data_IF_233818626988
#
_entry.id   IF_233818626988
#
_cell.length_a   1.000
_cell.length_b   1.000
_cell.length_c   1.000
_cell.angle_alpha   90.00
_cell.angle_beta   90.00
_cell.angle_gamma   90.00
#
_symmetry.space_group_name_H-M   'P 1'
#
loop_
_entity.id
_entity.type
_entity.pdbx_description
1 polymer ?
#
# COMPACT_ATOMS: atom_id res chain seq x y z
N UNK A 1 24.77 26.81 12.21
CA UNK A 1 24.48 26.21 13.54
C UNK A 1 24.30 25.24 14.06
N UNK A 2 24.76 24.00 14.94
CA UNK A 2 24.09 22.73 15.15
C UNK A 2 23.14 23.24 16.36
N UNK A 3 21.55 22.36 16.06
CA UNK A 3 20.66 22.83 17.00
C UNK A 3 20.83 22.22 18.32
N UNK A 4 20.34 22.15 19.10
CA UNK A 4 20.11 21.08 20.22
C UNK A 4 19.64 19.44 19.83
N UNK A 5 18.27 19.70 19.17
CA UNK A 5 17.62 18.65 18.56
C UNK A 5 19.21 17.36 17.76
N UNK A 6 19.68 17.96 16.97
CA UNK A 6 20.83 17.42 16.41
C UNK A 6 21.89 16.88 17.22
N UNK A 7 22.17 17.44 18.16
CA UNK A 7 23.02 17.38 19.19
C UNK A 7 22.82 15.97 19.92
N UNK A 8 21.71 16.18 20.18
CA UNK A 8 21.17 14.35 20.80
C UNK A 8 21.71 13.16 19.79
N UNK A 9 20.96 13.33 18.48
CA UNK A 9 21.12 12.49 17.85
C UNK A 9 22.78 12.22 17.66
N UNK A 10 23.68 12.91 16.99
CA UNK A 10 24.95 12.68 17.09
C UNK A 10 25.62 12.29 18.12
N UNK A 11 25.00 12.47 19.29
CA UNK A 11 25.57 12.17 20.88
C UNK A 11 25.28 10.45 20.71
N UNK A 12 23.85 10.22 20.74
CA UNK A 12 23.11 8.44 20.46
C UNK A 12 24.35 7.75 19.17
N UNK A 13 24.21 8.74 18.26
CA UNK A 13 25.50 7.74 17.19
C UNK A 13 26.70 7.80 17.39
N UNK A 14 27.13 8.62 18.19
CA UNK A 14 28.72 8.41 18.18
C UNK A 14 28.70 7.04 19.72
N UNK A 15 27.94 7.22 20.55
CA UNK A 15 27.81 6.37 21.85
C UNK A 15 27.43 4.77 20.70
N UNK A 16 26.63 4.78 20.16
CA UNK A 16 26.46 3.86 19.04
C UNK A 16 27.58 2.93 18.64
N UNK A 17 28.08 3.94 17.87
CA UNK A 17 29.62 3.47 17.00
C UNK A 17 30.73 3.04 18.31
N UNK A 18 30.60 3.51 18.99
CA UNK A 18 31.21 3.12 20.31
C UNK A 18 31.01 2.09 21.40
N UNK A 19 29.59 1.63 21.37
CA UNK A 19 29.15 0.59 21.65
C UNK A 19 29.29 -0.29 20.42
N UNK A 20 29.17 0.00 19.40
CA UNK A 20 29.08 -0.87 18.12
C UNK A 20 31.20 -1.65 18.15
N UNK A 21 31.67 -1.02 18.63
CA UNK A 21 33.22 -0.85 18.26
C UNK A 21 33.46 -2.25 19.33
N UNK A 22 33.36 -1.71 20.68
CA UNK A 22 33.32 -1.88 21.96
C UNK A 22 32.92 -3.70 21.46
N UNK A 23 31.68 -3.73 21.58
CA UNK A 23 31.11 -5.12 21.41
C UNK A 23 32.14 -5.94 20.17
N UNK A 24 31.99 -5.78 18.65
CA UNK A 24 32.88 -6.45 18.12
C UNK A 24 33.68 -6.91 18.82
N UNK A 25 34.58 -5.76 19.10
CA UNK A 25 36.28 -6.17 19.63
C UNK A 25 35.91 -7.64 21.26
N UNK A 26 35.01 -7.01 21.88
CA UNK A 26 35.01 -8.51 23.03
C UNK A 26 33.94 -9.56 22.22
N UNK A 27 33.53 -9.40 21.45
CA UNK A 27 32.73 -10.48 20.89
C UNK A 27 33.95 -11.33 20.17
N UNK A 28 34.22 -10.50 19.38
CA UNK A 28 35.99 -11.19 18.62
C UNK A 28 36.84 -11.59 19.81
N UNK A 29 36.89 -11.21 20.97
CA UNK A 29 38.34 -11.70 21.73
C UNK A 29 37.87 -13.00 22.53
N UNK A 30 36.68 -12.74 22.86
CA UNK A 30 35.77 -14.09 23.15
C UNK A 30 36.07 -15.32 21.94
N UNK A 31 35.72 -15.27 21.00
CA UNK A 31 35.56 -15.66 19.94
C UNK A 31 37.32 -16.75 19.91
N UNK A 32 38.27 -15.80 19.68
CA UNK A 32 39.87 -16.02 19.79
C UNK A 32 40.19 -16.50 21.15
N UNK A 33 39.45 -16.80 22.36
CA UNK A 33 40.29 -17.45 23.72
C UNK A 33 40.20 -16.67 24.25
N UNK A 34 39.51 -15.54 24.56
CA UNK A 34 39.08 -14.62 25.31
C UNK A 34 40.27 -13.16 25.09
N UNK A 35 40.26 -11.91 25.92
CA UNK A 35 40.72 -10.81 25.77
C UNK A 35 42.40 -11.16 25.89
N UNK A 36 42.52 -12.15 27.42
CA UNK A 36 43.93 -11.83 27.14
C UNK A 36 44.77 -12.98 26.47
N UNK A 37 43.90 -13.71 25.90
CA UNK A 37 44.86 -14.81 24.62
C UNK A 37 45.21 -13.81 23.71
N UNK A 38 44.50 -12.84 23.34
CA UNK A 38 44.19 -11.86 22.25
C UNK A 38 45.19 -11.01 22.42
N UNK A 39 45.57 -10.36 23.83
CA UNK A 39 46.50 -9.64 24.09
C UNK A 39 48.25 -10.32 23.95
N UNK A 40 48.41 -11.18 24.04
CA UNK A 40 49.60 -12.04 24.67
C UNK A 40 49.90 -12.38 22.87
N UNK A 41 49.18 -13.20 22.43
CA UNK A 41 49.19 -13.48 21.02
C UNK A 41 49.83 -12.75 19.48
N UNK A 42 49.72 -11.38 19.77
CA UNK A 42 49.51 -10.14 18.83
C UNK A 42 48.27 -10.21 18.05
N UNK A 43 47.40 -10.42 18.47
CA UNK A 43 45.79 -11.01 17.54
C UNK A 43 45.11 -9.31 17.73
N UNK A 44 45.99 -8.07 18.46
CA UNK A 44 44.80 -7.18 19.20
C UNK A 44 44.25 -5.87 17.80
N UNK A 45 45.31 -6.15 16.63
CA UNK A 45 45.28 -5.73 15.54
C UNK A 45 44.06 -6.32 14.97
N UNK A 46 44.12 -7.09 14.52
CA UNK A 46 43.26 -7.59 13.91
C UNK A 46 41.99 -7.76 14.56
N UNK A 47 41.46 -7.66 16.07
CA UNK A 47 40.30 -6.83 17.02
C UNK A 47 39.87 -5.44 16.72
N UNK A 48 40.96 -4.80 16.45
CA UNK A 48 40.54 -3.69 16.93
C UNK A 48 40.17 -3.06 14.76
N UNK A 49 41.02 -3.93 13.86
CA UNK A 49 41.01 -3.56 12.71
C UNK A 49 39.63 -4.26 11.86
N UNK A 50 39.05 -5.27 12.39
CA UNK A 50 37.81 -6.04 12.32
C UNK A 50 36.39 -5.47 12.36
N UNK A 51 36.56 -4.46 13.86
CA UNK A 51 35.28 -3.74 13.89
C UNK A 51 35.77 -2.24 12.74
N UNK A 52 36.54 -1.71 12.79
CA UNK A 52 36.71 -0.69 12.00
C UNK A 52 36.55 -0.68 10.83
N UNK A 53 36.86 -1.79 10.28
CA UNK A 53 36.48 -1.88 8.15
C UNK A 53 35.55 -2.16 8.37
N UNK A 54 34.51 -2.87 8.96
CA UNK A 54 33.18 -3.27 8.99
C UNK A 54 32.92 -4.78 8.71
N UNK A 55 34.29 -5.62 9.21
CA UNK A 55 34.67 -6.97 9.33
C UNK A 55 35.41 -7.46 7.96
N UNK A 56 35.83 -6.14 7.08
CA UNK A 56 36.65 -6.94 5.66
C UNK A 56 38.07 -7.29 5.92
N UNK A 57 38.78 -6.54 7.35
CA UNK A 57 40.15 -6.86 7.69
C UNK A 57 40.30 -6.82 8.99
N UNK A 58 40.26 -8.21 9.59
CA UNK A 58 40.51 -8.60 10.96
C UNK A 58 39.15 -9.17 11.00
N UNK A 59 38.52 -9.21 12.52
CA UNK A 59 37.24 -10.15 12.68
C UNK A 59 36.43 -9.26 13.68
N UNK A 60 35.84 -9.56 13.67
CA UNK A 60 34.18 -9.24 14.38
C UNK A 60 33.19 -10.21 14.75
N UNK A 61 33.24 -10.32 16.15
CA UNK A 61 32.61 -11.34 16.73
C UNK A 61 31.43 -12.32 16.63
N UNK A 62 30.43 -11.53 17.02
CA UNK A 62 28.70 -11.97 16.57
C UNK A 62 28.62 -10.54 15.87
N UNK A 63 28.67 -10.98 14.61
CA UNK A 63 27.97 -10.35 13.15
C UNK A 63 26.34 -9.45 13.69
N UNK A 64 25.90 -10.26 14.39
CA UNK A 64 23.81 -9.81 14.37
C UNK A 64 24.04 -8.76 15.43
N UNK A 65 24.75 -8.78 16.47
CA UNK A 65 24.38 -7.94 17.64
C UNK A 65 25.49 -6.54 16.89
N UNK A 66 27.09 -6.77 16.55
CA UNK A 66 27.75 -5.96 15.31
C UNK A 66 26.77 -4.75 14.70
N UNK A 67 25.68 -5.60 13.50
CA UNK A 67 25.54 -4.75 12.65
C UNK A 67 24.11 -4.23 13.20
N UNK A 68 23.46 -4.99 13.96
CA UNK A 68 22.52 -3.94 14.64
C UNK A 68 22.85 -2.60 15.59
N UNK A 69 23.72 -2.58 16.04
CA UNK A 69 24.14 -1.43 16.76
C UNK A 69 25.30 -0.38 15.75
N UNK A 70 25.71 -1.23 14.58
CA UNK A 70 25.45 -0.13 13.77
C UNK A 70 24.44 0.39 12.68
N UNK A 71 23.80 -0.32 12.27
CA UNK A 71 22.53 0.03 11.88
C UNK A 71 22.23 1.33 12.62
N UNK A 72 21.68 1.12 14.04
CA UNK A 72 21.38 2.06 14.93
C UNK A 72 22.28 3.32 14.93
N UNK A 73 23.53 3.57 15.03
CA UNK A 73 24.50 4.03 14.62
C UNK A 73 24.73 5.19 13.35
N UNK A 74 24.43 4.39 12.26
CA UNK A 74 23.95 4.98 10.91
C UNK A 74 22.88 5.65 10.92
N UNK A 75 22.08 5.05 11.44
CA UNK A 75 20.28 5.71 11.53
C UNK A 75 20.55 6.90 12.58
N UNK A 76 20.93 6.85 13.59
CA UNK A 76 20.89 8.17 14.76
C UNK A 76 22.21 9.21 13.88
N UNK A 77 23.14 8.99 13.01
CA UNK A 77 23.34 10.08 12.10
C UNK A 77 22.99 10.41 11.07
N UNK A 78 22.43 9.71 10.26
CA UNK A 78 21.28 10.39 9.20
C UNK A 78 20.36 11.03 9.67
N UNK A 79 19.27 10.79 11.29
CA UNK A 79 18.55 11.71 11.51
C UNK A 79 19.26 12.79 12.48
N UNK A 80 20.39 12.93 12.93
CA UNK A 80 21.36 14.24 12.74
C UNK A 80 21.62 15.18 11.64
N UNK A 81 22.18 14.23 10.74
CA UNK A 81 22.78 14.79 9.36
C UNK A 81 21.13 15.84 8.93
N UNK A 82 19.54 15.09 8.74
CA UNK A 82 18.85 15.62 8.43
C UNK A 82 18.16 16.43 8.98
N UNK A 83 18.33 16.67 10.72
CA UNK A 83 17.72 18.06 11.16
C UNK A 83 19.04 18.77 11.00
N UNK A 84 20.47 19.24 10.80
CA UNK A 84 21.23 19.69 10.30
C UNK A 84 20.93 20.64 8.98
N UNK A 85 21.04 19.61 7.85
CA UNK A 85 20.42 20.30 6.94
C UNK A 85 18.87 21.31 6.81
N UNK A 86 17.97 20.54 8.06
CA UNK A 86 16.73 21.05 7.75
C UNK A 86 16.15 22.44 9.25
N UNK A 87 17.78 22.65 9.54
CA UNK A 87 17.56 23.59 10.96
C UNK A 87 16.79 25.04 10.97
N UNK A 88 17.17 25.49 9.43
CA UNK A 88 16.79 26.97 9.23
C UNK A 88 15.15 26.76 9.50
N UNK A 89 14.36 25.52 9.70
CA UNK A 89 12.95 25.46 9.89
C UNK A 89 12.54 25.71 11.80
N UNK A 90 13.45 25.50 11.94
CA UNK A 90 13.35 25.79 13.95
C UNK A 90 12.67 26.93 14.45
N UNK A 91 12.07 26.60 15.16
CA UNK A 91 11.23 27.51 15.92
C UNK A 91 12.02 28.60 16.15
N UNK A 92 13.32 28.32 17.38
CA UNK A 92 14.44 28.96 17.51
C UNK A 92 14.62 29.91 16.51
N UNK A 93 15.33 29.70 15.30
CA UNK A 93 16.22 30.26 14.60
C UNK A 93 15.39 30.79 13.77
N UNK A 94 14.05 31.00 13.42
CA UNK A 94 12.28 31.84 13.30
C UNK A 94 12.67 32.98 14.59
N UNK A 95 12.45 32.78 15.52
CA UNK A 95 12.47 34.05 16.62
C UNK A 95 13.87 34.77 16.68
N UNK A 96 14.96 34.13 16.09
CA UNK A 96 16.14 34.89 15.81
C UNK A 96 16.11 36.33 15.20
N UNK A 97 15.62 35.56 13.57
CA UNK A 97 15.22 36.38 12.55
C UNK A 97 14.33 37.53 12.55
N UNK A 98 13.34 37.15 13.44
CA UNK A 98 12.20 37.93 13.97
C UNK A 98 13.08 39.49 14.82
N UNK A 99 13.75 39.44 15.41
CA UNK A 99 14.45 40.61 15.93
C UNK A 99 14.48 40.41 17.54
N UNK A 100 15.44 40.98 18.43
CA UNK A 100 15.33 41.71 19.67
C UNK A 100 14.20 41.37 20.49
N UNK A 101 13.85 41.06 20.91
CA UNK A 101 12.45 41.01 22.01
C UNK A 101 11.14 39.91 21.21
N UNK A 102 11.54 39.20 20.31
CA UNK A 102 10.91 38.07 20.36
C UNK A 102 10.81 36.84 20.76
N UNK A 103 10.34 36.15 21.89
CA UNK A 103 10.11 35.08 22.55
C UNK A 103 9.50 33.95 21.75
N UNK A 104 9.17 32.85 22.12
CA UNK A 104 8.38 31.88 21.99
C UNK A 104 6.79 31.81 22.41
N UNK A 105 6.58 32.88 23.21
CA UNK A 105 5.20 33.20 23.27
C UNK A 105 4.65 34.60 22.44
N UNK A 106 5.45 35.06 21.62
CA UNK A 106 5.08 36.75 20.80
C UNK A 106 5.51 36.29 19.61
N UNK A 107 6.48 34.70 19.28
CA UNK A 107 7.48 35.04 18.16
C UNK A 107 6.05 34.57 17.03
N UNK A 108 5.99 35.16 15.86
CA UNK A 108 4.67 34.23 14.71
C UNK A 108 5.86 33.07 14.09
N UNK A 109 5.35 31.99 14.89
CA UNK A 109 5.52 30.77 14.53
C UNK A 109 4.31 30.31 13.74
N UNK A 110 5.22 30.74 12.50
CA UNK A 110 3.90 30.60 11.16
C UNK A 110 3.32 28.32 11.39
N UNK A 111 3.00 28.02 12.27
CA UNK A 111 2.65 26.65 13.13
C UNK A 111 1.25 27.10 12.24
N UNK A 112 0.95 26.85 11.47
CA UNK A 112 -0.70 26.63 10.36
C UNK A 112 -0.78 25.90 11.49
N UNK A 113 -2.33 25.83 12.22
CA UNK A 113 -3.07 25.12 12.80
C UNK A 113 -3.73 24.29 11.95
N UNK A 114 -3.70 22.94 12.09
CA UNK A 114 -4.30 21.93 11.18
C UNK A 114 -5.67 21.88 11.23
N UNK A 115 -5.44 22.53 9.65
CA UNK A 115 -7.13 22.77 9.06
C UNK A 115 -7.96 21.19 8.67
N UNK A 116 -8.97 21.28 9.87
CA UNK A 116 -10.27 20.20 9.61
C UNK A 116 -9.41 18.98 9.82
N UNK A 117 -10.57 17.60 9.70
CA UNK A 117 -10.43 16.59 10.05
C UNK A 117 -9.59 15.72 8.98
N UNK A 118 -9.02 15.36 9.07
CA UNK A 118 -7.86 14.51 7.69
C UNK A 118 -7.90 12.89 7.87
N UNK A 119 -9.07 12.30 7.03
CA UNK A 119 -9.34 10.78 6.58
C UNK A 119 -8.18 9.95 6.42
N UNK A 120 -7.12 10.95 5.33
CA UNK A 120 -6.63 9.29 5.56
C UNK A 120 -5.08 8.87 6.15
N UNK A 121 -5.43 9.14 7.50
CA UNK A 121 -4.72 8.13 8.54
C UNK A 121 -5.10 6.75 8.28
N UNK A 122 -6.46 7.05 8.20
CA UNK A 122 -7.33 5.64 8.28
C UNK A 122 -7.22 4.95 6.81
N UNK A 123 -7.12 5.59 5.99
CA UNK A 123 -7.19 4.74 4.67
C UNK A 123 -5.76 4.26 4.68
N UNK A 124 -4.16 5.20 5.05
CA UNK A 124 -3.05 4.93 5.69
C UNK A 124 -3.39 3.04 6.17
N UNK A 125 -3.89 3.56 7.11
CA UNK A 125 -4.23 1.92 8.06
C UNK A 125 -4.28 0.91 7.56
N UNK A 126 -5.52 0.76 7.23
CA UNK A 126 -6.23 0.30 5.97
C UNK A 126 -5.19 -0.54 4.85
N UNK A 127 -4.42 0.41 4.08
CA UNK A 127 -3.64 0.25 3.31
C UNK A 127 -2.60 -0.77 3.51
N UNK A 128 -2.09 -0.85 4.44
CA UNK A 128 -1.02 -1.65 5.85
C UNK A 128 -1.61 -2.52 6.20
N UNK A 129 -2.74 -2.42 6.54
CA UNK A 129 -3.69 -3.74 7.47
C UNK A 129 -3.89 -4.80 5.89
N UNK A 130 -4.14 -4.55 4.69
CA UNK A 130 -3.98 -4.93 3.64
C UNK A 130 -2.79 -5.73 2.96
N UNK A 131 -1.81 -4.83 3.13
CA UNK A 131 -0.46 -5.39 2.34
C UNK A 131 -0.07 -6.47 3.96
N UNK A 132 -0.34 -6.24 4.69
CA UNK A 132 0.16 -7.26 6.20
C UNK A 132 -1.03 -8.53 5.92
N UNK A 133 -2.07 -8.46 5.73
CA UNK A 133 -3.16 -9.65 5.47
C UNK A 133 -2.85 -10.22 3.92
N UNK A 134 -2.43 -9.45 3.25
CA UNK A 134 -1.92 -9.78 2.00
C UNK A 134 -0.85 -10.59 1.34
N UNK A 135 0.27 -10.52 2.43
CA UNK A 135 1.30 -11.31 2.76
C UNK A 135 1.23 -12.44 2.73
N UNK A 136 0.17 -13.24 3.53
CA UNK A 136 -0.23 -14.62 4.01
C UNK A 136 -0.95 -15.09 2.75
N UNK A 137 -2.33 -14.32 2.39
CA UNK A 137 -3.31 -14.63 1.09
C UNK A 137 -2.77 -14.29 -0.64
N UNK A 138 -2.53 -13.31 -0.65
CA UNK A 138 -2.25 -13.17 -1.94
C UNK A 138 -1.63 -12.19 -2.30
N UNK A 139 -0.56 -12.33 -3.32
CA UNK A 139 0.12 -10.99 -3.68
C UNK A 139 -1.08 -9.58 -4.40
N UNK A 140 -2.00 -10.07 -4.85
CA UNK A 140 -2.93 -8.77 -5.66
C UNK A 140 -3.30 -8.16 -4.23
N UNK A 141 -3.66 -8.69 -3.11
CA UNK A 141 -4.15 -7.75 -2.45
C UNK A 141 -2.42 -7.11 -1.58
N UNK A 142 -1.72 -7.25 -1.75
CA UNK A 142 -0.26 -6.90 -1.40
C UNK A 142 0.12 -5.88 -2.45
N UNK A 143 -0.26 -5.64 -3.79
CA UNK A 143 0.08 -4.67 -4.93
C UNK A 143 -1.10 -3.81 -4.69
N UNK A 144 -2.37 -3.74 -4.47
CA UNK A 144 -3.72 -3.19 -3.87
C UNK A 144 -3.12 -2.35 -2.49
N UNK A 145 -2.67 -3.00 -1.49
CA UNK A 145 -2.56 -2.41 -0.28
C UNK A 145 -0.86 -1.30 -0.63
N UNK A 146 0.13 -1.47 -1.43
CA UNK A 146 1.14 -0.69 -1.83
C UNK A 146 0.56 0.22 -2.14
N UNK A 147 -0.46 0.49 -3.90
CA UNK A 147 -1.12 0.86 -4.26
C UNK A 147 -1.73 2.65 -3.87
N UNK A 148 -2.21 1.93 -2.40
CA UNK A 148 -3.37 2.62 -1.77
C UNK A 148 -2.25 3.57 -0.74
N UNK A 149 -0.72 2.74 0.19
CA UNK A 149 -0.07 3.68 0.83
C UNK A 149 0.38 4.55 -0.45
N UNK A 150 1.02 4.31 -1.43
CA UNK A 150 1.32 5.65 -2.68
C UNK A 150 0.65 6.74 -2.55
N UNK A 151 -0.60 6.51 -2.84
CA UNK A 151 -2.11 7.69 -2.73
C UNK A 151 -1.84 8.57 -1.33
N UNK A 152 -1.90 7.65 -0.23
CA UNK A 152 -2.08 8.19 1.02
C UNK A 152 -0.43 8.81 1.00
N UNK A 153 0.69 9.01 0.62
CA UNK A 153 1.83 9.41 0.78
C UNK A 153 1.82 10.69 -0.02
N UNK A 154 1.35 10.38 -1.87
CA UNK A 154 1.52 11.58 -1.88
C UNK A 154 0.27 12.48 -1.36
N UNK A 155 -1.06 12.17 -1.17
CA UNK A 155 -1.98 13.03 -0.71
C UNK A 155 -1.91 13.61 0.54
N UNK A 156 -1.31 13.03 1.33
CA UNK A 156 -0.57 13.49 2.53
C UNK A 156 0.51 14.69 2.49
N UNK A 157 1.63 14.54 1.65
CA UNK A 157 2.23 15.24 1.12
C UNK A 157 1.90 16.81 0.31
N UNK A 158 1.01 16.18 -0.37
CA UNK A 158 0.64 17.81 -0.93
C UNK A 158 -0.65 18.38 -0.27
N UNK A 159 -1.08 17.68 0.46
CA UNK A 159 -2.37 18.42 1.98
C UNK A 159 -1.00 19.01 2.76
N UNK A 160 -0.24 18.35 3.21
CA UNK A 160 1.49 19.08 4.26
C UNK A 160 1.86 20.28 3.42
N UNK A 161 1.99 20.55 2.16
CA UNK A 161 2.39 21.99 1.52
C UNK A 161 1.04 22.59 1.40
N UNK A 162 0.36 22.07 0.81
CA UNK A 162 -1.34 23.07 0.57
C UNK A 162 -1.12 23.67 1.52
N UNK A 163 -0.92 23.62 3.19
CA UNK A 163 -1.27 24.29 4.32
C UNK A 163 -0.42 25.12 4.35
N UNK A 164 0.85 25.21 4.24
CA UNK A 164 2.08 26.09 4.29
C UNK A 164 2.40 26.78 3.12
N UNK A 165 1.92 26.65 2.03
CA UNK A 165 2.13 27.14 1.02
C UNK A 165 1.80 28.66 0.81
N UNK A 166 0.60 29.64 1.98
CA UNK A 166 0.72 31.30 2.22
C UNK A 166 0.07 30.87 3.46
N UNK A 167 -0.06 32.54 3.68
CA UNK A 167 -0.49 32.69 5.22
C UNK A 167 -2.18 32.20 5.31
N UNK A 168 -2.80 32.21 4.21
CA UNK A 168 -4.36 32.40 3.83
C UNK A 168 -4.79 30.81 3.89
N UNK A 169 -5.33 30.51 4.95
CA UNK A 169 -6.12 29.06 4.80
C UNK A 169 -7.11 28.77 3.79
N UNK A 170 -7.56 29.76 3.44
CA UNK A 170 -8.92 29.37 1.92
C UNK A 170 -8.05 29.43 1.12
N UNK A 171 -7.53 30.43 0.73
CA UNK A 171 -6.50 30.75 -0.37
C UNK A 171 -5.72 28.83 -0.79
N UNK A 172 -5.06 28.39 0.32
CA UNK A 172 -4.42 27.40 0.36
C UNK A 172 -5.12 25.87 0.16
N UNK A 173 -6.32 26.36 0.66
CA UNK A 173 -7.52 25.19 0.63
C UNK A 173 -8.34 25.09 -0.98
N UNK A 174 -7.81 26.41 -1.50
CA UNK A 174 -8.40 26.14 -3.11
C UNK A 174 -7.50 26.13 -4.06
N UNK A 175 -5.71 26.39 -3.68
CA UNK A 175 -5.03 25.73 -4.40
C UNK A 175 -4.37 24.67 -4.29
N UNK A 176 -5.01 23.55 -3.00
CA UNK A 176 -5.04 22.30 -3.09
C UNK A 176 -5.98 21.75 -4.45
N UNK A 177 -7.40 21.75 -3.79
CA UNK A 177 -8.09 21.44 -4.74
C UNK A 177 -8.13 21.84 -6.10
N UNK A 178 -7.83 23.17 -6.79
CA UNK A 178 -7.23 23.47 -7.95
C UNK A 178 -6.09 21.88 -9.37
N UNK A 179 -4.98 22.02 -7.69
CA UNK A 179 -3.94 20.88 -8.26
C UNK A 179 -4.29 19.46 -7.78
N UNK A 180 -5.43 19.04 -7.13
CA UNK A 180 -5.72 17.87 -7.45
C UNK A 180 -7.23 17.37 -7.61
N UNK A 181 -7.81 18.32 -7.82
CA UNK A 181 -9.65 17.43 -8.23
C UNK A 181 -9.25 17.06 -9.86
N UNK A 182 -8.74 17.63 -10.82
CA UNK A 182 -7.91 16.97 -12.60
C UNK A 182 -7.68 15.79 -11.81
N UNK A 183 -6.81 14.71 -10.96
CA UNK A 183 -6.64 14.35 -10.76
C UNK A 183 -7.17 12.98 -9.65
N UNK A 184 -7.55 13.17 -8.59
CA UNK A 184 -8.60 12.29 -7.73
C UNK A 184 -9.57 12.42 -8.24
N UNK A 185 -10.62 13.26 -8.85
CA UNK A 185 -11.86 12.96 -9.38
C UNK A 185 -12.13 11.66 -10.23
N UNK A 186 -11.52 11.82 -11.54
CA UNK A 186 -10.78 10.75 -12.21
C UNK A 186 -10.96 9.20 -11.49
N UNK A 187 -9.64 9.52 -11.06
CA UNK A 187 -8.84 8.22 -9.99
C UNK A 187 -10.28 7.77 -9.54
N UNK A 188 -10.50 8.52 -8.45
CA UNK A 188 -11.83 7.88 -7.54
C UNK A 188 -12.90 7.23 -8.11
N UNK A 189 -13.48 8.13 -9.32
CA UNK A 189 -14.49 7.63 -10.22
C UNK A 189 -14.23 6.00 -10.60
N UNK A 190 -12.91 6.23 -11.44
CA UNK A 190 -12.67 4.81 -11.99
C UNK A 190 -12.33 3.74 -10.96
N UNK A 191 -11.40 4.30 -9.67
CA UNK A 191 -11.77 2.96 -8.38
C UNK A 191 -12.75 2.47 -8.22
N UNK A 192 -13.99 3.72 -7.77
CA UNK A 192 -15.32 3.26 -7.75
C UNK A 192 -16.36 2.54 -8.16
N UNK A 193 -15.90 3.16 -9.88
CA UNK A 193 -16.72 1.79 -10.72
C UNK A 193 -15.89 0.50 -10.72
N UNK A 194 -14.68 0.28 -10.62
CA UNK A 194 -14.42 -1.27 -10.68
C UNK A 194 -14.28 -1.66 -9.59
N UNK A 195 -14.80 -1.60 -8.25
CA UNK A 195 -14.88 -1.53 -7.20
C UNK A 195 -16.29 -2.01 -7.54
N UNK A 196 -17.06 -1.27 -7.95
CA UNK A 196 -19.01 -1.87 -7.40
C UNK A 196 -18.99 -3.10 -8.91
N UNK A 197 -18.06 -3.15 -10.29
CA UNK A 197 -17.89 -3.92 -10.99
C UNK A 197 -17.64 -5.47 -10.41
N UNK A 198 -16.19 -5.33 -9.37
CA UNK A 198 -15.69 -6.56 -9.12
C UNK A 198 -16.56 -6.68 -7.69
N UNK A 199 -17.05 -6.49 -6.74
CA UNK A 199 -18.42 -6.61 -5.61
C UNK A 199 -19.96 -7.29 -6.98
N UNK A 200 -20.04 -6.72 -7.52
CA UNK A 200 -21.18 -7.03 -8.58
C UNK A 200 -21.03 -8.81 -9.21
N UNK A 201 -19.56 -8.73 -9.80
CA UNK A 201 -19.00 -9.77 -10.04
C UNK A 201 -19.16 -10.85 -9.49
N UNK A 202 -18.84 -10.86 -7.73
CA UNK A 202 -18.96 -11.77 -6.86
C UNK A 202 -20.40 -12.23 -6.94
N UNK A 203 -21.00 -10.75 -6.41
CA UNK A 203 -22.41 -11.42 -6.40
C UNK A 203 -23.05 -12.09 -7.25
N UNK A 204 -22.76 -12.06 -8.76
CA UNK A 204 -23.35 -12.84 -9.55
C UNK A 204 -22.99 -13.97 -9.73
N UNK A 205 -21.66 -14.40 -9.26
CA UNK A 205 -21.31 -15.75 -9.21
C UNK A 205 -22.02 -16.27 -8.09
N UNK A 206 -22.22 -15.81 -6.83
CA UNK A 206 -22.89 -16.45 -6.17
C UNK A 206 -24.15 -17.17 -6.23
N UNK A 207 -24.42 -16.07 -7.03
CA UNK A 207 -26.81 -16.61 -7.05
C UNK A 207 -27.11 -17.62 -7.76
N UNK A 208 -28.02 -18.67 -7.58
CA UNK A 208 -28.37 -19.50 -8.40
C UNK A 208 -29.10 -19.12 -9.53
N UNK A 209 -28.80 -20.27 -10.63
CA UNK A 209 -29.75 -20.10 -12.20
C UNK A 209 -31.06 -19.51 -11.59
N UNK A 210 -31.65 -19.69 -10.79
CA UNK A 210 -33.23 -19.59 -10.72
C UNK A 210 -33.46 -18.26 -9.65
N UNK A 211 -32.54 -18.29 -8.95
CA UNK A 211 -32.51 -17.22 -7.40
C UNK A 211 -31.80 -15.61 -8.31
N UNK A 212 -31.06 -15.97 -9.63
CA UNK A 212 -30.60 -14.77 -10.16
C UNK A 212 -31.74 -13.84 -10.42
N UNK A 213 -32.45 -14.50 -11.52
CA UNK A 213 -33.79 -13.41 -11.81
C UNK A 213 -33.94 -12.76 -10.93
N UNK A 214 -34.56 -13.11 -9.54
CA UNK A 214 -35.64 -12.50 -8.67
C UNK A 214 -34.51 -11.61 -8.09
N UNK A 215 -33.07 -11.67 -7.94
CA UNK A 215 -32.23 -10.57 -7.51
C UNK A 215 -31.81 -9.71 -8.09
N UNK A 216 -31.95 -9.73 -9.45
CA UNK A 216 -31.55 -8.82 -10.62
C UNK A 216 -32.75 -7.77 -10.29
N UNK A 217 -34.13 -8.42 -10.70
CA UNK A 217 -35.74 -7.59 -10.48
C UNK A 217 -34.93 -6.79 -9.55
N UNK A 218 -35.14 -7.48 -8.41
CA UNK A 218 -34.84 -6.79 -6.82
C UNK A 218 -34.18 -5.67 -6.83
N UNK A 219 -32.88 -5.94 -7.09
CA UNK A 219 -32.08 -4.44 -7.34
C UNK A 219 -32.03 -3.43 -8.80
N UNK A 220 -32.85 -4.31 -9.49
CA UNK A 220 -33.27 -3.33 -10.29
C UNK A 220 -34.46 -2.31 -9.96
N UNK A 221 -35.38 -2.81 -9.31
CA UNK A 221 -36.64 -2.29 -8.96
C UNK A 221 -35.94 -1.10 -7.70
N UNK A 222 -34.90 -1.34 -7.05
CA UNK A 222 -34.12 -1.00 -6.14
C UNK A 222 -33.54 0.48 -6.98
N UNK A 223 -32.54 0.34 -7.59
CA UNK A 223 -31.92 1.31 -8.28
C UNK A 223 -32.85 2.20 -8.90
N UNK A 224 -33.72 0.94 -9.73
CA UNK A 224 -34.84 2.80 -10.12
C UNK A 224 -35.81 3.26 -9.73
N UNK A 225 -35.95 2.82 -8.11
CA UNK A 225 -36.80 3.33 -7.06
C UNK A 225 -36.18 4.87 -6.38
N UNK A 226 -34.64 4.54 -6.36
CA UNK A 226 -34.08 5.35 -5.72
C UNK A 226 -33.14 6.49 -7.07
N UNK A 227 -33.44 5.90 -8.15
CA UNK A 227 -33.54 7.39 -9.47
C UNK A 227 -34.52 8.08 -9.56
N UNK A 228 -36.13 7.63 -9.27
CA UNK A 228 -37.34 8.32 -9.45
C UNK A 228 -36.93 9.17 -8.14
N UNK A 229 -36.25 8.72 -6.84
CA UNK A 229 -36.65 9.40 -5.44
C UNK A 229 -35.86 10.38 -5.81
N UNK A 230 -34.59 10.73 -6.26
CA UNK A 230 -33.62 11.43 -6.69
C UNK A 230 -34.22 12.18 -7.74
N UNK A 231 -34.80 12.11 -9.12
CA UNK A 231 -35.42 13.19 -9.54
C UNK A 231 -36.60 13.27 -9.45
N UNK A 232 -37.29 12.95 -8.67
CA UNK A 232 -38.53 13.87 -8.16
C UNK A 232 -38.37 14.94 -6.89
N UNK A 233 -36.72 15.33 -6.76
CA UNK A 233 -36.52 16.14 -5.72
C UNK A 233 -35.45 16.70 -6.25
N UNK A 234 -35.17 17.55 -6.58
CA UNK A 234 -34.35 18.56 -7.29
C UNK A 234 -33.24 18.94 -6.38
N UNK A 235 -33.76 19.49 -5.09
CA UNK A 235 -33.30 20.28 -3.93
C UNK A 235 -32.71 19.49 -2.82
N UNK A 236 -32.45 18.03 -3.55
CA UNK A 236 -31.96 17.47 -2.36
C UNK A 236 -30.52 17.85 -1.82
N UNK A 237 -30.03 17.78 -0.16
CA UNK A 237 -29.05 18.30 0.27
C UNK A 237 -28.21 17.40 0.26
N UNK A 238 -26.95 17.95 0.15
CA UNK A 238 -25.83 16.68 -0.39
C UNK A 238 -25.56 15.36 0.74
N UNK A 239 -25.81 16.02 2.01
CA UNK A 239 -26.17 15.07 2.94
C UNK A 239 -27.13 13.63 2.32
N UNK A 240 -28.64 14.00 1.74
CA UNK A 240 -28.81 12.53 1.41
C UNK A 240 -28.22 11.86 0.39
N UNK A 241 -27.87 12.55 -0.56
CA UNK A 241 -27.52 12.31 -1.81
C UNK A 241 -25.89 11.21 -1.29
N UNK A 242 -25.47 11.47 -0.23
CA UNK A 242 -24.32 10.89 0.53
C UNK A 242 -24.83 9.69 1.31
N UNK A 243 -25.60 9.68 1.79
CA UNK A 243 -26.06 8.94 2.59
C UNK A 243 -26.87 7.78 1.76
N UNK A 244 -27.33 7.89 0.77
CA UNK A 244 -28.37 6.78 -0.05
C UNK A 244 -27.18 5.94 -0.97
N UNK A 245 -25.78 6.75 -1.01
CA UNK A 245 -24.41 5.87 -1.58
C UNK A 245 -24.05 5.65 -0.75
N UNK A 246 -23.80 5.57 0.66
CA UNK A 246 -23.05 4.83 1.23
C UNK A 246 -24.32 4.08 1.88
N UNK A 247 -25.31 3.87 1.95
CA UNK A 247 -26.23 3.24 2.26
C UNK A 247 -25.96 1.58 1.05
N UNK A 248 -26.06 2.06 -0.74
CA UNK A 248 -25.81 1.08 -1.44
C UNK A 248 -24.54 0.44 -1.32
N UNK A 249 -23.36 1.36 -0.88
CA UNK A 249 -21.87 0.86 -0.84
C UNK A 249 -22.00 -0.18 0.37
N UNK A 250 -22.81 -0.03 1.37
CA UNK A 250 -22.41 -0.99 2.63
C UNK A 250 -22.99 -2.13 2.16
N UNK A 251 -24.85 -2.21 1.39
CA UNK A 251 -25.40 -3.22 0.99
C UNK A 251 -24.51 -4.10 -0.17
N UNK A 252 -23.99 -3.23 -0.95
CA UNK A 252 -23.17 -4.01 -2.36
C UNK A 252 -21.66 -4.64 -1.46
N UNK A 253 -21.41 -4.08 -0.84
CA UNK A 253 -20.35 -4.93 0.39
C UNK A 253 -20.41 -6.10 0.89
N UNK A 254 -21.68 -5.82 1.77
CA UNK A 254 -22.12 -7.07 2.38
C UNK A 254 -22.63 -7.88 1.13
N UNK A 255 -23.35 -7.74 0.13
CA UNK A 255 -23.91 -8.78 -0.85
C UNK A 255 -22.17 -9.61 -1.63
N UNK A 256 -21.26 -8.58 -2.00
CA UNK A 256 -20.03 -9.17 -2.68
C UNK A 256 -19.63 -10.22 -1.31
N UNK A 257 -19.40 -9.87 -0.51
CA UNK A 257 -18.47 -10.48 0.78
C UNK A 257 -19.19 -12.14 0.98
N UNK A 258 -20.66 -12.06 0.90
CA UNK A 258 -21.58 -12.92 1.05
C UNK A 258 -21.49 -14.26 -0.04
N UNK A 259 -21.51 -13.10 -1.07
CA UNK A 259 -20.99 -14.13 -2.13
C UNK A 259 -19.96 -14.55 -2.78
N UNK A 260 -18.48 -13.91 -1.99
CA UNK A 260 -17.42 -14.45 -1.75
C UNK A 260 -17.37 -15.63 -0.90
N UNK A 261 -18.02 -15.99 0.15
CA UNK A 261 -17.69 -16.83 1.02
C UNK A 261 -18.80 -17.99 0.13
N UNK A 262 -19.62 -18.47 -0.70
CA UNK A 262 -20.21 -19.12 -1.32
C UNK A 262 -19.43 -20.05 -2.50
N UNK A 263 -18.86 -21.15 -2.29
CA UNK A 263 -17.56 -21.81 -2.86
C UNK A 263 -18.17 -22.04 -4.39
N UNK A 264 -16.86 -21.94 -4.88
CA UNK A 264 -17.15 -22.74 -6.54
C UNK A 264 -18.05 -23.85 -6.54
N UNK A 265 -19.19 -23.83 -7.66
CA UNK A 265 -19.73 -24.56 -8.02
C UNK A 265 -19.24 -25.94 -8.36
N UNK A 266 -19.22 -26.90 -8.11
CA UNK A 266 -18.85 -28.43 -9.04
C UNK A 266 -19.88 -28.27 -10.42
N UNK A 267 -19.21 -28.39 -11.36
CA UNK A 267 -19.51 -27.97 -12.72
C UNK A 267 -20.72 -29.48 -13.26
N UNK A 268 -21.91 -29.36 -12.68
CA UNK A 268 -22.39 -30.57 -13.37
C UNK A 268 -22.67 -30.46 -14.85
N UNK A 269 -21.96 -31.28 -15.54
CA UNK A 269 -21.68 -31.26 -16.98
C UNK A 269 -22.94 -31.85 -17.58
N UNK A 270 -23.72 -29.99 -17.68
CA UNK A 270 -25.39 -30.99 -18.55
C UNK A 270 -24.58 -30.32 -19.90
N UNK A 271 -25.09 -31.47 -21.22
CA UNK A 271 -24.38 -31.13 -22.43
C UNK A 271 -25.18 -30.09 -23.02
N UNK A 272 -24.59 -29.22 -23.60
CA UNK A 272 -25.11 -28.45 -24.55
C UNK A 272 -24.61 -28.59 -25.99
N UNK A 273 -24.06 -29.79 -26.48
CA UNK A 273 -23.92 -29.96 -27.48
C UNK A 273 -24.98 -30.88 -28.50
N UNK A 274 -25.97 -31.00 -28.23
CA UNK A 274 -26.90 -31.60 -29.40
C UNK A 274 -27.63 -30.78 -29.80
N UNK A 275 -27.79 -29.55 -30.08
CA UNK A 275 -28.54 -28.61 -30.74
C UNK A 275 -28.15 -27.86 -32.19
N UNK A 276 -26.39 -28.00 -32.45
CA UNK A 276 -26.31 -27.57 -33.46
C UNK A 276 -25.58 -28.89 -34.45
N UNK A 277 -25.53 -29.81 -34.27
CA UNK A 277 -24.69 -30.83 -34.90
C UNK A 277 -26.14 -31.74 -35.82
N UNK A 278 -27.00 -31.46 -35.27
CA UNK A 278 -28.44 -31.96 -36.13
C UNK A 278 -28.64 -30.86 -37.45
N UNK A 279 -27.85 -30.03 -36.87
CA UNK A 279 -28.58 -29.14 -38.51
C UNK A 279 -27.56 -29.27 -39.83
N UNK A 280 -26.30 -29.89 -39.53
CA UNK A 280 -25.19 -30.47 -40.01
C UNK A 280 -25.15 -31.30 -40.57
N UNK A 281 -25.82 -32.44 -39.97
CA UNK A 281 -26.19 -33.54 -40.82
C UNK A 281 -27.41 -33.61 -41.80
N UNK A 282 -28.03 -32.86 -42.04
CA UNK A 282 -29.21 -32.72 -42.67
C UNK A 282 -28.90 -32.39 -44.16
N UNK A 283 -27.80 -31.82 -44.33
CA UNK A 283 -27.43 -30.93 -45.65
C UNK A 283 -26.59 -31.87 -46.79
N UNK A 284 -25.83 -33.06 -46.53
CA UNK A 284 -24.72 -33.69 -46.73
C UNK A 284 -25.19 -35.44 -47.65
N UNK A 285 -26.57 -35.27 -47.85
CA UNK A 285 -27.07 -36.51 -48.45
C UNK A 285 -27.72 -36.43 -49.78
N UNK A 286 -26.57 -35.52 -51.12
CA UNK A 286 -26.80 -36.13 -52.41
C UNK A 286 -25.33 -35.55 -53.31
N UNK A 287 -25.57 -36.94 -54.49
CA UNK A 287 -24.43 -36.97 -55.03
C UNK A 287 -23.40 -38.01 -54.58
N UNK A 288 -22.54 -38.81 -55.21
CA UNK A 288 -22.98 -40.02 -56.63
C UNK A 288 -22.17 -40.42 -56.97
N UNK A 289 -22.02 -41.76 -56.78
CA UNK A 289 -21.34 -42.93 -57.78
C UNK A 289 -19.82 -43.55 -58.00
N UNK A 290 -19.79 -44.74 -57.84
CA UNK A 290 -18.71 -45.45 -57.88
C UNK A 290 -17.48 -45.16 -58.13
N UNK A 291 -16.42 -45.89 -57.20
CA UNK A 291 -16.36 -47.55 -57.89
C UNK A 291 -15.45 -47.75 -57.05
N UNK A 292 -15.35 -49.55 -56.76
CA UNK A 292 -14.46 -50.46 -56.37
C UNK A 292 -13.26 -50.99 -56.90
N UNK A 293 -12.39 -51.13 -55.64
CA UNK A 293 -11.68 -52.25 -55.68
C UNK A 293 -10.63 -52.10 -53.97
N UNK A 294 -10.79 -52.72 -53.80
CA UNK A 294 -9.80 -53.97 -53.27
C UNK A 294 -8.39 -53.64 -52.67
N UNK A 295 -7.63 -54.06 -51.39
CA UNK A 295 -7.07 -54.93 -51.00
C UNK A 295 -6.34 -54.74 -49.83
N UNK A 296 -6.36 -55.60 -48.46
CA UNK A 296 -5.50 -56.04 -47.72
C UNK A 296 -4.33 -55.62 -47.26
N UNK A 297 -3.79 -55.78 -46.12
CA UNK A 297 -2.79 -55.90 -46.15
C UNK A 297 -1.54 -55.01 -44.89
N UNK A 298 -1.28 -55.75 -43.41
CA UNK A 298 -0.19 -54.86 -42.99
C UNK A 298 0.16 -53.78 -41.82
N UNK A 299 -0.44 -54.37 -40.92
CA UNK A 299 0.79 -54.34 -39.64
C UNK A 299 2.10 -54.17 -39.37
N UNK A 300 2.53 -53.08 -38.92
CA UNK A 300 3.88 -53.66 -37.78
C UNK A 300 4.28 -52.34 -37.67
N UNK A 301 4.79 -52.07 -36.35
CA UNK A 301 6.01 -51.40 -35.24
C UNK A 301 7.20 -50.80 -36.64
N UNK A 302 7.61 -49.52 -36.45
CA UNK A 302 8.30 -49.00 -34.85
C UNK A 302 7.64 -48.27 -34.30
#
# INVERSE_FOLDING_TARGET
MITRGSKYFYGAAAVGLLMAFAYGMITGASNNGGISAVLSSGGLVNSIVGPLTFGYKGWVGDQIGYSILLAFAGLMAAIGGFLTAFRDGDAEALIQIQGPGTTSDNADLRVVTPQGLSYWPIVGAFSAGLIIVGLAVSGILVAVGCLGLVVVIVEWTVRAWSERATDDAAANSALRKKLMYPIEIPIAATVGALAIVFLMSRILLAVSKTGAAIVIILVAVIVFGVAVFLSSRPHLKRSVLVGALLIGAVLLLAGGIAGGISGPRESEHSGTEEGISSLTTGLTGHSGLTESTSLDHLTVEY
#
